data_IF_776073681217
#
_entry.id   IF_776073681217
#
_cell.length_a   1.000
_cell.length_b   1.000
_cell.length_c   1.000
_cell.angle_alpha   90.00
_cell.angle_beta   90.00
_cell.angle_gamma   90.00
#
_symmetry.space_group_name_H-M   'P 1'
#
loop_
_entity.id
_entity.type
_entity.pdbx_description
1 polymer ?
#
# COMPACT_ATOMS: atom_id res chain seq x y z
N UNK A 1 21.38 17.29 -2.80
CA UNK A 1 20.07 17.53 -1.84
C UNK A 1 20.76 16.37 -0.38
N UNK A 2 19.75 16.78 0.20
CA UNK A 2 19.80 15.82 2.15
C UNK A 2 19.25 14.65 1.49
N UNK A 3 19.50 12.91 1.64
CA UNK A 3 19.04 11.91 1.64
C UNK A 3 19.32 11.23 2.80
N UNK A 4 18.60 10.00 2.91
CA UNK A 4 18.27 8.87 4.00
C UNK A 4 18.95 7.49 3.17
N UNK A 5 20.15 6.93 2.55
CA UNK A 5 20.46 5.52 2.17
C UNK A 5 21.19 4.67 2.80
N UNK A 6 20.83 3.98 1.79
CA UNK A 6 20.55 2.64 2.18
C UNK A 6 21.94 1.79 1.40
N UNK A 7 23.40 1.47 2.47
CA UNK A 7 24.71 1.00 1.49
C UNK A 7 24.19 -0.61 1.43
N UNK A 8 23.82 -1.04 2.58
CA UNK A 8 23.62 -2.37 2.57
C UNK A 8 22.19 -2.97 3.59
N UNK A 9 21.65 -3.85 3.29
CA UNK A 9 20.45 -4.45 3.63
C UNK A 9 21.32 -4.82 5.13
N UNK A 10 19.98 -4.51 6.38
CA UNK A 10 19.68 -4.52 7.54
C UNK A 10 20.96 -3.66 8.77
N UNK A 11 21.71 -2.71 7.57
CA UNK A 11 22.16 -2.01 8.68
C UNK A 11 21.50 -0.68 8.13
N UNK A 12 21.64 0.57 9.42
CA UNK A 12 21.12 1.57 9.70
C UNK A 12 21.44 2.94 8.22
N UNK A 13 20.19 3.21 7.64
CA UNK A 13 20.48 4.14 6.77
C UNK A 13 21.47 5.50 7.08
N UNK A 14 22.51 5.61 6.32
CA UNK A 14 23.24 6.63 6.33
C UNK A 14 22.55 8.56 5.96
N UNK A 15 22.81 9.08 7.03
CA UNK A 15 22.48 10.66 5.94
C UNK A 15 23.48 10.80 5.15
N UNK A 16 22.99 11.70 3.85
CA UNK A 16 24.03 11.85 2.85
C UNK A 16 23.90 12.99 2.45
N UNK A 17 24.43 13.74 1.65
CA UNK A 17 24.38 14.64 0.38
C UNK A 17 24.55 14.19 -0.77
N UNK A 18 23.80 14.07 -1.34
CA UNK A 18 24.10 13.94 -3.05
C UNK A 18 23.59 14.59 -3.89
N UNK A 19 23.94 14.82 -5.24
CA UNK A 19 23.87 15.75 -6.21
C UNK A 19 22.11 15.49 -6.27
N UNK A 20 21.62 16.64 -6.44
CA UNK A 20 20.22 16.61 -7.27
C UNK A 20 20.29 15.98 -8.50
N UNK A 21 19.22 15.06 -8.70
CA UNK A 21 18.93 13.88 -10.21
C UNK A 21 18.40 14.85 -11.17
N UNK A 22 18.86 14.76 -12.41
CA UNK A 22 18.44 15.21 -13.41
C UNK A 22 17.13 14.32 -14.15
N UNK A 23 16.26 14.84 -14.43
CA UNK A 23 14.93 13.99 -15.27
C UNK A 23 15.75 13.87 -16.98
N UNK A 24 15.34 12.59 -17.06
CA UNK A 24 15.58 11.97 -18.42
C UNK A 24 14.81 12.38 -19.36
N UNK A 25 14.41 12.29 -20.64
CA UNK A 25 13.46 12.16 -21.50
C UNK A 25 12.13 10.89 -20.54
N UNK A 26 10.94 11.42 -20.69
CA UNK A 26 9.96 10.88 -19.89
C UNK A 26 9.82 11.01 -18.50
N UNK A 27 10.71 11.62 -17.67
CA UNK A 27 10.76 11.72 -16.66
C UNK A 27 10.54 13.30 -15.69
N UNK A 28 10.04 12.74 -14.43
CA UNK A 28 9.48 14.40 -13.60
C UNK A 28 10.85 14.43 -12.87
N UNK A 29 11.03 15.55 -12.33
CA UNK A 29 12.23 15.94 -10.83
C UNK A 29 11.00 16.57 -10.08
N UNK A 30 10.81 15.72 -8.80
CA UNK A 30 10.20 15.91 -7.80
C UNK A 30 10.51 16.52 -6.92
N UNK A 31 10.31 17.88 -6.12
CA UNK A 31 10.93 18.08 -4.76
C UNK A 31 10.22 17.55 -3.83
N UNK A 32 10.22 16.62 -3.22
CA UNK A 32 9.64 15.50 -2.23
C UNK A 32 9.10 16.93 -1.14
N UNK A 33 7.95 16.99 -0.43
CA UNK A 33 7.56 17.17 0.44
C UNK A 33 6.96 16.39 1.64
N UNK A 34 6.61 15.43 1.11
CA UNK A 34 6.14 13.94 2.09
C UNK A 34 6.74 12.83 1.49
N UNK A 35 7.12 11.91 2.64
CA UNK A 35 7.00 10.48 2.23
C UNK A 35 6.85 9.75 3.04
N UNK A 36 6.07 8.81 2.95
CA UNK A 36 5.40 7.88 4.11
C UNK A 36 6.75 6.28 4.03
N UNK A 37 5.97 5.83 5.90
CA UNK A 37 7.02 4.56 5.90
C UNK A 37 6.36 3.20 5.85
N UNK A 38 6.46 2.44 5.11
CA UNK A 38 5.65 1.70 4.52
C UNK A 38 6.49 -0.17 5.63
N UNK A 39 5.90 -0.78 5.33
CA UNK A 39 6.34 -2.21 5.82
C UNK A 39 7.49 -2.56 4.57
N UNK A 40 6.81 -2.55 3.38
CA UNK A 40 7.98 -2.76 2.03
C UNK A 40 9.09 -2.00 2.57
N UNK A 41 9.35 -1.02 2.79
CA UNK A 41 10.37 -0.41 2.98
C UNK A 41 11.14 -1.24 3.96
N UNK A 42 10.48 -2.17 5.01
CA UNK A 42 11.26 -2.81 5.93
C UNK A 42 11.60 -4.12 4.92
N UNK A 43 10.67 -4.55 4.64
CA UNK A 43 11.42 -5.80 3.80
C UNK A 43 12.69 -5.94 3.09
N UNK A 44 12.66 -4.37 1.74
CA UNK A 44 13.77 -3.68 1.50
C UNK A 44 14.99 -3.75 2.70
N UNK A 45 15.16 -3.19 3.43
CA UNK A 45 15.80 -2.64 4.28
C UNK A 45 16.53 -4.09 5.02
N UNK A 46 15.23 -4.79 5.31
CA UNK A 46 16.17 -6.33 5.74
C UNK A 46 16.01 -7.43 4.98
N UNK A 47 16.67 -7.29 3.77
CA UNK A 47 17.01 -7.98 2.57
C UNK A 47 15.97 -9.26 2.14
N UNK A 48 15.22 -9.11 2.61
CA UNK A 48 13.68 -9.92 2.48
C UNK A 48 13.46 -9.83 0.83
N UNK A 49 13.50 -8.75 0.24
CA UNK A 49 13.76 -8.57 -1.21
C UNK A 49 14.90 -8.56 -2.09
N UNK A 50 15.13 -9.52 -2.66
CA UNK A 50 16.10 -9.83 -3.53
C UNK A 50 16.37 -8.75 -4.24
N UNK A 51 18.01 -8.35 -4.64
CA UNK A 51 18.68 -7.97 -5.91
C UNK A 51 17.86 -6.29 -5.78
N UNK A 52 17.72 -5.91 -4.74
CA UNK A 52 18.17 -3.93 -4.34
C UNK A 52 18.71 -3.43 -5.24
N UNK A 53 18.57 -2.26 -6.08
CA UNK A 53 19.55 -1.28 -6.09
C UNK A 53 20.39 -0.75 -4.83
N UNK A 54 21.84 -0.38 -4.70
CA UNK A 54 22.61 -0.43 -3.85
C UNK A 54 23.52 0.33 -4.61
N UNK A 55 24.24 1.64 -3.77
CA UNK A 55 23.26 2.11 -2.61
C UNK A 55 21.69 2.94 -3.18
N UNK A 56 21.45 3.00 -1.94
CA UNK A 56 19.71 3.27 -2.36
C UNK A 56 19.07 4.07 -1.27
N UNK A 57 18.38 4.88 -1.74
CA UNK A 57 17.35 6.27 -0.85
C UNK A 57 15.83 5.03 -1.35
N UNK A 58 15.37 4.66 -0.13
CA UNK A 58 14.02 4.13 0.28
C UNK A 58 12.72 4.81 0.12
N UNK A 59 12.05 4.61 0.40
CA UNK A 59 10.58 5.29 0.24
C UNK A 59 9.77 5.49 -0.80
N UNK A 60 8.67 5.04 -1.02
CA UNK A 60 7.64 4.78 -2.08
C UNK A 60 5.97 5.42 -1.96
N UNK A 61 6.08 5.90 -0.93
CA UNK A 61 4.81 6.86 -0.51
C UNK A 61 5.25 8.47 -0.84
N UNK A 62 5.31 8.54 -2.00
CA UNK A 62 5.82 10.24 -2.56
C UNK A 62 5.10 11.35 -2.57
N UNK A 63 4.98 12.21 -2.15
CA UNK A 63 4.13 13.48 -2.32
C UNK A 63 5.03 14.73 -2.36
N UNK A 64 5.06 15.39 -3.18
CA UNK A 64 5.85 17.09 -3.56
C UNK A 64 5.21 17.35 -5.36
N UNK A 65 6.47 18.29 -5.81
CA UNK A 65 5.75 19.30 -6.37
C UNK A 65 6.96 19.14 -7.42
N UNK A 66 6.05 19.41 -9.06
CA UNK A 66 7.22 19.17 -9.84
C UNK A 66 7.84 19.86 -9.72
N UNK A 67 9.39 20.05 -10.10
CA UNK A 67 10.46 21.29 -9.91
C UNK A 67 10.95 21.40 -11.24
N UNK A 68 10.75 20.06 -12.24
CA UNK A 68 11.51 20.09 -13.50
C UNK A 68 10.42 18.81 -14.58
N UNK A 69 10.17 19.08 -15.80
CA UNK A 69 9.98 18.13 -17.08
C UNK A 69 11.18 17.89 -17.76
N UNK A 70 11.43 16.65 -18.35
CA UNK A 70 12.36 15.63 -19.00
C UNK A 70 11.62 16.09 -20.18
N UNK A 71 12.13 16.20 -21.52
CA UNK A 71 11.79 15.85 -22.66
C UNK A 71 10.48 14.34 -22.50
N UNK A 72 9.37 15.24 -23.67
CA UNK A 72 8.37 14.23 -23.99
C UNK A 72 7.54 14.13 -23.01
N UNK A 73 7.50 15.06 -21.87
CA UNK A 73 6.38 14.89 -20.77
C UNK A 73 5.38 15.85 -21.31
N UNK A 74 4.62 15.02 -21.11
CA UNK A 74 2.89 15.70 -21.27
C UNK A 74 2.16 15.27 -20.53
N UNK A 75 1.01 16.39 -20.29
CA UNK A 75 -0.18 16.42 -19.27
C UNK A 75 0.29 16.91 -18.06
N UNK A 76 1.34 17.54 -17.51
CA UNK A 76 1.98 18.10 -16.46
C UNK A 76 2.35 19.39 -16.67
N UNK A 77 2.60 20.20 -15.13
CA UNK A 77 3.08 21.48 -15.35
C UNK A 77 4.25 21.45 -14.19
N UNK A 78 5.13 22.48 -14.31
CA UNK A 78 6.34 22.93 -13.05
C UNK A 78 5.15 23.57 -11.68
N UNK A 79 5.51 22.87 -10.17
CA UNK A 79 4.67 23.53 -9.64
C UNK A 79 3.32 22.66 -9.37
N UNK A 80 3.01 21.40 -9.82
CA UNK A 80 2.03 21.27 -10.03
C UNK A 80 2.39 19.79 -8.91
N UNK A 81 1.37 19.68 -7.85
CA UNK A 81 1.17 18.72 -6.82
C UNK A 81 0.69 17.01 -6.99
N UNK A 82 2.07 16.45 -7.13
CA UNK A 82 1.72 15.02 -7.37
C UNK A 82 2.30 13.83 -6.27
N UNK A 83 2.13 12.63 -6.36
CA UNK A 83 2.49 11.15 -5.91
C UNK A 83 2.95 10.53 -6.68
N UNK A 84 4.11 9.50 -6.20
CA UNK A 84 4.41 8.52 -7.00
C UNK A 84 4.33 7.34 -6.01
N UNK A 85 3.90 5.71 -6.26
CA UNK A 85 4.14 4.77 -5.71
C UNK A 85 5.24 3.74 -5.90
N UNK A 86 4.35 2.50 -5.38
CA UNK A 86 5.62 1.27 -5.22
C UNK A 86 6.19 1.08 -6.88
N UNK A 87 5.25 1.23 -8.17
CA UNK A 87 5.50 0.51 -9.38
C UNK A 87 6.39 2.17 -10.00
N UNK A 88 6.56 1.67 -9.96
CA UNK A 88 7.74 3.28 -10.92
C UNK A 88 8.08 2.90 -12.49
N UNK A 89 8.04 1.43 -13.24
CA UNK A 89 7.94 1.73 -14.26
C UNK A 89 7.72 0.46 -14.67
N UNK A 90 7.19 0.19 -16.27
CA UNK A 90 7.13 -1.43 -16.91
C UNK A 90 7.44 -0.95 -18.27
N UNK A 91 7.72 -2.30 -19.01
CA UNK A 91 8.29 -2.21 -20.30
C UNK A 91 7.19 -1.75 -21.24
N UNK A 92 5.76 -1.74 -20.79
CA UNK A 92 4.65 -1.53 -22.02
C UNK A 92 4.55 -2.51 -22.78
N UNK A 93 5.32 -3.72 -23.35
CA UNK A 93 5.13 -4.49 -24.30
C UNK A 93 5.13 -5.69 -23.90
N UNK A 94 5.39 -6.25 -22.65
CA UNK A 94 4.97 -7.95 -22.18
C UNK A 94 3.88 -8.04 -22.11
N UNK A 95 3.56 -9.27 -22.73
CA UNK A 95 2.15 -9.97 -22.09
C UNK A 95 1.07 -8.84 -21.43
N UNK A 96 1.58 -8.79 -20.14
CA UNK A 96 0.82 -8.20 -19.04
C UNK A 96 0.47 -7.00 -19.63
N UNK A 97 1.69 -5.74 -20.26
CA UNK A 97 1.07 -4.88 -19.84
C UNK A 97 0.62 -4.27 -20.76
N UNK A 98 0.21 -5.35 -22.15
CA UNK A 98 -0.63 -5.08 -23.06
C UNK A 98 -1.92 -5.49 -23.13
N UNK A 99 -2.60 -6.14 -22.16
CA UNK A 99 -3.49 -6.77 -21.51
C UNK A 99 -3.93 -6.11 -20.95
N UNK A 100 -3.38 -3.95 -20.34
CA UNK A 100 -3.43 -3.65 -19.11
C UNK A 100 -3.54 -4.26 -17.67
N UNK A 101 -2.56 -5.26 -17.32
CA UNK A 101 -2.01 -5.52 -16.24
C UNK A 101 -0.60 -5.54 -16.18
N UNK A 102 -0.30 -4.51 -16.22
CA UNK A 102 1.51 -3.67 -16.19
C UNK A 102 1.52 -3.84 -14.65
N UNK A 103 1.07 -4.37 -13.70
CA UNK A 103 0.98 -4.13 -12.57
C UNK A 103 1.81 -6.03 -12.14
N UNK A 104 2.35 -6.64 -13.48
CA UNK A 104 2.50 -8.25 -13.68
C UNK A 104 3.29 -8.10 -14.75
N UNK A 105 3.70 -6.80 -14.96
CA UNK A 105 5.16 -6.73 -16.38
C UNK A 105 6.08 -7.68 -15.79
N UNK A 106 6.71 -7.94 -17.07
CA UNK A 106 7.56 -9.08 -16.94
C UNK A 106 9.40 -8.19 -16.29
N UNK A 107 9.21 -7.01 -16.84
CA UNK A 107 10.35 -6.40 -16.28
C UNK A 107 9.87 -4.89 -15.80
N UNK A 108 9.22 -5.20 -14.36
CA UNK A 108 8.90 -3.67 -13.90
C UNK A 108 10.06 -3.11 -13.02
N UNK A 109 10.28 -2.00 -12.66
CA UNK A 109 10.64 -1.69 -11.58
C UNK A 109 10.15 -0.77 -10.53
N UNK A 110 10.78 -1.06 -9.09
CA UNK A 110 10.07 -0.66 -8.22
C UNK A 110 10.98 0.73 -7.34
N UNK A 111 9.85 1.96 -7.08
CA UNK A 111 10.61 2.99 -6.20
C UNK A 111 10.91 2.97 -4.97
N UNK A 112 11.73 3.21 -4.32
CA UNK A 112 12.73 2.83 -3.31
C UNK A 112 12.78 1.62 -3.33
N UNK A 113 13.23 0.47 -4.56
CA UNK A 113 13.88 -0.71 -4.15
C UNK A 113 15.08 -0.92 -5.65
N UNK A 114 14.18 -0.89 -7.13
CA UNK A 114 15.38 -0.88 -7.99
C UNK A 114 15.92 1.19 -8.78
N UNK A 115 14.46 1.78 -8.05
CA UNK A 115 14.79 3.31 -8.75
C UNK A 115 14.98 3.81 -7.03
N UNK A 116 15.82 5.02 -6.95
CA UNK A 116 15.52 5.74 -5.48
C UNK A 116 14.51 6.33 -5.45
N UNK A 117 13.91 6.59 -4.17
CA UNK A 117 12.67 6.69 -3.88
C UNK A 117 12.86 8.73 -3.29
N UNK A 118 12.09 8.39 -1.77
CA UNK A 118 11.47 9.28 -1.48
C UNK A 118 12.25 9.82 -0.10
N UNK A 119 12.71 8.86 0.24
CA UNK A 119 13.75 9.84 1.77
C UNK A 119 14.66 10.12 1.28
N UNK A 120 14.46 11.51 0.26
CA UNK A 120 15.55 12.47 0.35
C UNK A 120 14.26 13.84 -0.34
N UNK A 121 15.06 15.12 -0.43
CA UNK A 121 14.56 16.15 -0.97
C UNK A 121 13.79 16.30 -2.27
N UNK A 122 14.47 15.42 -2.97
CA UNK A 122 14.28 15.37 -4.54
C UNK A 122 14.15 14.06 -4.91
N UNK A 123 13.40 13.48 -5.88
CA UNK A 123 13.21 11.92 -6.75
C UNK A 123 13.17 12.18 -8.11
N UNK A 124 12.87 11.42 -8.81
CA UNK A 124 13.01 11.40 -10.32
C UNK A 124 11.97 10.11 -10.58
N UNK A 125 10.87 10.01 -11.09
CA UNK A 125 10.43 9.05 -11.49
C UNK A 125 9.72 9.60 -12.92
N UNK A 126 9.43 8.50 -13.98
CA UNK A 126 8.31 8.25 -15.30
C UNK A 126 7.03 8.94 -14.93
N UNK A 127 7.05 9.70 -15.61
CA UNK A 127 5.61 10.41 -15.70
C UNK A 127 4.75 9.38 -15.71
N UNK A 128 4.18 8.02 -16.54
CA UNK A 128 3.65 7.31 -16.46
C UNK A 128 3.13 6.81 -14.91
N UNK A 129 3.65 7.10 -14.36
CA UNK A 129 3.54 6.50 -12.69
C UNK A 129 3.88 7.70 -11.66
N UNK A 130 3.11 9.11 -12.20
CA UNK A 130 3.08 9.80 -11.34
C UNK A 130 1.61 10.70 -11.28
N UNK A 131 1.23 10.63 -10.24
CA UNK A 131 -0.31 10.96 -10.54
C UNK A 131 -0.88 12.51 -9.92
N UNK A 132 -1.69 13.15 -10.25
CA UNK A 132 -1.80 14.15 -9.39
C UNK A 132 -2.46 13.91 -7.57
N UNK A 133 -2.15 14.49 -6.80
CA UNK A 133 -3.20 14.22 -5.81
C UNK A 133 -4.01 14.96 -5.46
N UNK A 134 -5.24 14.73 -5.05
CA UNK A 134 -6.27 15.42 -4.57
C UNK A 134 -6.32 16.45 -3.71
N UNK A 135 -6.99 17.41 -4.11
CA UNK A 135 -7.07 18.38 -3.04
C UNK A 135 -8.00 17.65 -1.70
N UNK A 136 -7.99 18.49 -0.60
CA UNK A 136 -8.82 17.96 1.15
C UNK A 136 -7.30 17.71 2.21
N UNK A 137 -6.16 16.83 1.16
CA UNK A 137 -5.19 16.62 2.07
C UNK A 137 -4.02 17.55 1.89
N UNK A 138 -3.43 17.24 3.13
CA UNK A 138 -2.14 17.65 3.22
C UNK A 138 -1.18 16.52 2.82
N UNK A 139 0.40 17.17 2.31
CA UNK A 139 1.45 15.92 1.97
C UNK A 139 1.45 15.16 2.76
N UNK A 140 1.53 15.07 4.04
CA UNK A 140 1.79 13.79 5.03
C UNK A 140 0.60 13.21 4.79
N UNK A 141 -0.75 13.47 4.66
CA UNK A 141 -2.32 12.68 4.84
C UNK A 141 -2.15 11.96 3.54
N UNK A 142 -1.61 12.56 2.41
CA UNK A 142 -1.91 11.75 1.16
C UNK A 142 -1.24 11.28 1.54
N UNK A 143 0.29 10.56 1.67
CA UNK A 143 1.61 10.13 1.43
C UNK A 143 0.99 8.50 1.51
N UNK A 144 0.50 8.21 2.44
CA UNK A 144 -0.38 6.80 3.02
C UNK A 144 -1.33 6.11 1.58
N UNK A 145 -1.78 7.60 1.14
CA UNK A 145 -2.94 7.15 -0.19
C UNK A 145 -2.02 6.25 -1.49
N UNK A 146 -0.53 6.38 -1.42
CA UNK A 146 0.07 6.14 -2.13
C UNK A 146 0.59 4.95 -2.51
N UNK A 147 0.44 3.91 -1.34
CA UNK A 147 0.53 2.81 -0.76
C UNK A 147 -0.55 1.61 -0.05
N UNK A 148 -0.85 2.15 1.43
CA UNK A 148 -1.82 1.16 1.62
C UNK A 148 -2.58 1.32 1.23
N UNK A 149 -3.63 2.60 0.51
CA UNK A 149 -4.11 3.15 0.12
C UNK A 149 -4.40 2.07 -1.32
N UNK A 150 -3.84 2.42 -2.43
CA UNK A 150 -3.81 1.53 -3.58
C UNK A 150 -3.73 -0.04 -3.60
N UNK A 151 -3.16 -0.27 -2.44
CA UNK A 151 -2.85 -1.55 -2.56
C UNK A 151 -4.37 -2.31 -1.82
N UNK A 152 -4.96 -1.35 -0.91
CA UNK A 152 -6.14 -1.91 -0.16
C UNK A 152 -7.31 -1.90 -1.03
N UNK A 153 -7.12 -0.40 -1.85
CA UNK A 153 -8.28 -0.07 -2.97
C UNK A 153 -8.59 -1.45 -4.26
N UNK A 154 -7.20 -1.85 -5.03
CA UNK A 154 -7.04 -3.22 -5.09
C UNK A 154 -7.39 -4.23 -4.51
N UNK A 155 -6.93 -4.92 -3.66
CA UNK A 155 -7.76 -5.58 -2.80
C UNK A 155 -9.45 -5.90 -2.90
N UNK A 156 -9.72 -4.58 -2.58
CA UNK A 156 -11.60 -4.67 -2.57
C UNK A 156 -11.59 -4.66 -4.02
N UNK A 157 -11.31 -4.38 -4.93
CA UNK A 157 -11.91 -4.51 -6.33
C UNK A 157 -11.65 -6.46 -6.80
N UNK A 158 -10.66 -6.78 -6.12
CA UNK A 158 -10.44 -8.13 -6.13
C UNK A 158 -11.99 -9.16 -5.38
N UNK A 159 -12.13 -8.70 -4.19
CA UNK A 159 -13.22 -9.42 -3.69
C UNK A 159 -14.52 -9.22 -4.16
N UNK A 160 -14.64 -8.80 -5.58
CA UNK A 160 -15.86 -8.65 -6.45
C UNK A 160 -16.83 -7.52 -6.21
N UNK A 161 -17.82 -7.97 -6.60
CA UNK A 161 -18.55 -6.49 -6.60
C UNK A 161 -19.82 -6.74 -5.48
N UNK A 162 -20.35 -6.00 -5.00
CA UNK A 162 -21.68 -6.06 -4.06
C UNK A 162 -22.69 -6.37 -4.44
N UNK A 163 -23.29 -7.64 -4.07
CA UNK A 163 -24.66 -8.27 -4.42
C UNK A 163 -25.50 -6.77 -4.08
N UNK A 164 -26.60 -6.18 -5.29
CA UNK A 164 -27.28 -5.19 -5.09
C UNK A 164 -28.48 -5.69 -4.15
N UNK A 165 -28.88 -5.10 -3.01
CA UNK A 165 -29.80 -5.06 -1.93
C UNK A 165 -29.60 -6.17 -0.90
N UNK A 166 -28.44 -6.88 -0.78
CA UNK A 166 -28.21 -7.81 -0.09
C UNK A 166 -27.15 -7.04 1.21
N UNK A 167 -26.89 -6.96 2.23
CA UNK A 167 -25.84 -6.86 3.14
C UNK A 167 -24.36 -7.73 2.60
N UNK A 168 -23.64 -7.05 2.38
CA UNK A 168 -22.34 -7.25 1.59
C UNK A 168 -21.63 -7.32 2.96
N UNK A 169 -20.82 -8.33 3.34
CA UNK A 169 -19.72 -8.53 4.57
C UNK A 169 -18.52 -9.08 4.76
N UNK A 170 -17.41 -8.19 4.79
CA UNK A 170 -16.26 -7.58 4.33
C UNK A 170 -15.22 -8.25 5.65
N UNK A 171 -14.40 -9.58 5.44
CA UNK A 171 -13.20 -9.77 6.59
C UNK A 171 -12.47 -9.18 6.45
N UNK A 172 -11.69 -8.61 7.64
CA UNK A 172 -10.29 -7.44 7.23
C UNK A 172 -9.67 -8.48 7.94
N UNK A 173 -8.31 -9.38 8.09
CA UNK A 173 -7.61 -9.92 8.87
C UNK A 173 -6.26 -9.31 8.60
N UNK A 174 -6.16 -8.24 10.25
CA UNK A 174 -4.50 -7.61 9.96
C UNK A 174 -5.23 -5.88 9.94
N UNK A 175 -5.56 -5.16 11.46
CA UNK A 175 -6.11 -4.26 11.11
C UNK A 175 -5.03 -2.70 11.20
N UNK A 176 -4.22 -2.83 10.26
CA UNK A 176 -2.83 -1.48 10.39
C UNK A 176 -3.20 -0.22 9.00
N UNK A 177 -2.27 -0.26 8.83
CA UNK A 177 -2.35 1.09 7.41
C UNK A 177 -3.37 1.05 6.41
N UNK A 178 -3.02 -0.56 5.39
CA UNK A 178 -3.87 0.10 4.34
C UNK A 178 -6.02 -0.70 4.84
N UNK A 179 -5.68 -1.50 6.16
CA UNK A 179 -7.58 -1.68 6.56
C UNK A 179 -7.78 -0.48 7.08
N UNK A 180 -7.41 0.50 8.08
CA UNK A 180 -7.97 1.83 8.05
C UNK A 180 -8.69 2.07 6.75
N UNK A 181 -7.57 2.58 5.99
CA UNK A 181 -8.09 3.23 4.33
C UNK A 181 -9.28 2.36 3.94
N UNK A 182 -8.96 0.93 3.47
CA UNK A 182 -9.66 0.16 2.79
C UNK A 182 -11.15 0.06 3.44
N UNK A 183 -11.12 0.14 4.89
CA UNK A 183 -12.30 -0.57 5.87
C UNK A 183 -13.54 1.13 5.41
N UNK A 184 -12.93 2.10 4.85
CA UNK A 184 -13.84 3.53 4.98
C UNK A 184 -14.69 3.05 3.71
N UNK A 185 -13.62 2.95 2.56
CA UNK A 185 -13.75 3.04 1.27
C UNK A 185 -15.08 1.78 1.77
N UNK A 186 -14.77 0.80 1.75
CA UNK A 186 -15.90 -0.74 1.56
C UNK A 186 -17.26 -0.07 2.53
N UNK A 187 -16.71 0.44 3.48
CA UNK A 187 -18.11 1.26 4.31
C UNK A 187 -18.62 2.22 3.51
N UNK A 188 -18.26 3.11 2.96
CA UNK A 188 -19.44 3.94 1.83
C UNK A 188 -19.81 3.07 0.38
N UNK A 189 -19.14 1.73 -0.25
CA UNK A 189 -20.07 0.55 -0.86
C UNK A 189 -20.64 -0.32 0.05
N UNK A 190 -21.49 0.51 1.05
CA UNK A 190 -22.35 -0.33 1.65
C UNK A 190 -21.98 -1.76 2.49
N UNK A 191 -20.78 -2.16 2.41
CA UNK A 191 -19.87 -3.46 2.67
C UNK A 191 -20.23 -2.97 4.40
N UNK A 192 -20.38 -4.33 5.43
CA UNK A 192 -20.23 -4.43 6.77
C UNK A 192 -19.41 -4.96 6.71
N UNK A 193 -17.93 -4.52 7.74
CA UNK A 193 -16.55 -4.71 8.31
C UNK A 193 -16.98 -5.35 9.26
N UNK A 194 -16.30 -6.71 9.16
CA UNK A 194 -15.36 -7.78 10.21
C UNK A 194 -13.83 -7.39 10.30
N UNK A 195 -13.83 -7.26 11.79
CA UNK A 195 -12.40 -6.74 11.83
C UNK A 195 -11.77 -7.75 12.93
N UNK A 196 -10.38 -8.57 12.27
CA UNK A 196 -9.86 -9.96 13.04
C UNK A 196 -8.03 -8.77 12.90
N UNK A 197 -7.58 -9.13 14.82
CA UNK A 197 -6.98 -8.80 14.76
C UNK A 197 -6.15 -9.45 15.59
N UNK A 198 -4.59 -9.44 16.18
CA UNK A 198 -4.18 -10.31 17.13
C UNK A 198 -4.74 -10.52 18.67
N UNK A 199 -4.68 -11.58 18.63
CA UNK A 199 -5.74 -12.08 20.13
C UNK A 199 -5.03 -10.89 21.48
N UNK A 200 -5.74 -10.48 21.73
CA UNK A 200 -5.52 -8.82 22.66
C UNK A 200 -5.29 -7.81 22.33
N UNK A 201 -5.03 -7.77 21.33
CA UNK A 201 -4.82 -6.46 20.43
C UNK A 201 -6.01 -5.68 20.50
N UNK A 202 -6.09 -4.97 21.80
CA UNK A 202 -7.06 -3.92 22.42
C UNK A 202 -7.20 -2.70 21.52
N UNK A 203 -6.09 -2.21 21.49
CA UNK A 203 -5.85 -1.05 20.91
C UNK A 203 -6.70 -1.20 18.98
N UNK A 204 -6.06 -1.97 18.58
CA UNK A 204 -6.35 -2.36 17.52
C UNK A 204 -8.05 -2.74 17.11
N UNK A 205 -8.60 -3.11 18.03
CA UNK A 205 -9.71 -3.28 18.14
C UNK A 205 -10.54 -2.32 18.04
N UNK A 206 -10.10 -1.63 19.40
CA UNK A 206 -10.99 -0.13 19.50
C UNK A 206 -10.77 0.80 18.05
N UNK A 207 -9.60 0.76 17.07
CA UNK A 207 -9.65 1.55 16.00
C UNK A 207 -10.58 1.13 15.10
N UNK A 208 -10.37 -0.57 15.04
CA UNK A 208 -11.79 -1.19 14.18
C UNK A 208 -12.88 -0.35 14.68
N UNK A 209 -13.71 -0.53 15.79
CA UNK A 209 -14.86 0.06 16.03
C UNK A 209 -14.87 1.78 15.73
N UNK A 210 -14.14 2.28 16.00
CA UNK A 210 -14.14 3.91 15.70
C UNK A 210 -14.49 3.79 14.26
N UNK A 211 -13.96 3.06 13.49
CA UNK A 211 -13.81 3.17 11.71
C UNK A 211 -15.05 2.43 11.32
N UNK A 212 -15.92 1.65 12.22
CA UNK A 212 -17.39 1.19 12.11
C UNK A 212 -16.73 -0.11 11.86
N UNK A 213 -16.33 -0.81 12.61
CA UNK A 213 -16.31 -2.41 11.97
C UNK A 213 -17.85 -2.69 12.75
N UNK A 214 -18.53 -3.77 12.09
CA UNK A 214 -20.20 -4.29 13.07
C UNK A 214 -19.41 -5.40 14.00
N UNK A 215 -18.55 -5.87 13.69
CA UNK A 215 -17.75 -7.14 14.62
C UNK A 215 -16.29 -6.86 14.19
N UNK A 216 -15.77 -6.93 15.84
CA UNK A 216 -14.00 -7.32 16.46
C UNK A 216 -13.96 -8.22 16.61
N UNK A 217 -12.94 -9.15 16.70
CA UNK A 217 -12.29 -10.24 17.25
C UNK A 217 -11.06 -10.43 17.10
N UNK A 218 -10.43 -11.26 17.64
CA UNK A 218 -9.28 -12.25 17.32
C UNK A 218 -9.27 -13.10 15.89
N UNK A 219 -8.47 -13.07 15.56
CA UNK A 219 -7.90 -14.03 13.88
C UNK A 219 -8.12 -15.32 14.18
N UNK A 220 -8.08 -15.94 15.41
CA UNK A 220 -8.50 -17.08 15.61
C UNK A 220 -10.35 -17.63 15.74
N UNK A 221 -11.16 -16.74 16.21
CA UNK A 221 -12.23 -16.50 16.33
C UNK A 221 -13.12 -16.76 15.05
N UNK A 222 -14.28 -17.24 14.74
CA UNK A 222 -15.29 -17.18 14.11
C UNK A 222 -16.44 -16.11 14.35
N UNK A 223 -16.62 -15.48 13.22
CA UNK A 223 -17.85 -14.72 12.72
C UNK A 223 -19.06 -14.85 13.08
N UNK A 224 -19.80 -13.73 13.92
CA UNK A 224 -21.51 -14.37 13.46
C UNK A 224 -21.96 -15.33 12.64
N UNK A 225 -21.85 -14.36 11.44
CA UNK A 225 -22.30 -14.63 10.19
C UNK A 225 -21.05 -15.11 9.55
N UNK A 226 -21.01 -15.42 8.34
CA UNK A 226 -20.57 -15.96 7.29
C UNK A 226 -20.09 -15.02 6.44
N UNK A 227 -18.66 -14.63 6.13
CA UNK A 227 -18.35 -13.71 5.07
C UNK A 227 -18.96 -13.74 3.59
N UNK A 228 -19.13 -12.57 3.21
CA UNK A 228 -18.97 -12.54 1.57
C UNK A 228 -17.74 -12.94 1.28
N UNK A 229 -16.73 -12.21 1.66
CA UNK A 229 -15.20 -12.31 1.19
C UNK A 229 -14.34 -11.80 2.34
N UNK A 230 -13.77 -11.98 1.83
CA UNK A 230 -12.28 -11.72 3.09
C UNK A 230 -10.80 -11.01 2.63
N UNK A 231 -10.30 -10.03 3.42
CA UNK A 231 -8.89 -9.54 2.59
C UNK A 231 -7.78 -9.87 4.10
N UNK A 232 -6.56 -10.03 3.50
CA UNK A 232 -5.71 -10.54 4.70
C UNK A 232 -4.64 -9.67 4.07
N UNK A 233 -4.45 -8.97 5.15
CA UNK A 233 -2.92 -7.99 5.44
C UNK A 233 -2.16 -8.20 6.05
N UNK A 234 -2.41 -8.94 6.97
CA UNK A 234 -1.36 -9.89 8.01
C UNK A 234 -0.16 -10.99 7.33
N UNK A 235 0.70 -10.89 7.52
CA UNK A 235 1.93 -11.66 6.64
C UNK A 235 1.75 -12.76 6.87
N UNK A 236 0.73 -13.92 7.88
CA UNK A 236 0.50 -14.92 8.29
C UNK A 236 -0.27 -15.55 7.60
N UNK A 237 0.29 -17.12 7.12
CA UNK A 237 -0.07 -17.91 6.00
C UNK A 237 -1.28 -18.63 6.46
N UNK A 238 -1.54 -18.81 7.95
CA UNK A 238 -2.33 -19.55 8.60
C UNK A 238 -3.69 -19.01 8.52
N UNK A 239 -3.56 -17.52 8.29
CA UNK A 239 -5.07 -16.70 8.75
C UNK A 239 -5.71 -17.24 6.59
N UNK A 240 -5.06 -17.87 5.90
CA UNK A 240 -5.96 -18.30 5.10
C UNK A 240 -6.66 -19.57 4.82
N UNK A 241 -6.87 -20.64 5.35
CA UNK A 241 -7.26 -21.19 5.90
C UNK A 241 -8.45 -20.90 6.82
N UNK A 242 -8.10 -19.82 7.90
CA UNK A 242 -8.97 -19.37 9.31
C UNK A 242 -10.14 -18.47 7.97
N UNK A 243 -9.75 -17.45 6.66
CA UNK A 243 -10.39 -16.79 6.35
C UNK A 243 -11.31 -17.61 4.97
N UNK A 244 -11.22 -18.75 4.54
CA UNK A 244 -11.82 -19.65 4.27
C UNK A 244 -12.73 -20.55 4.68
N UNK A 245 -12.35 -20.53 6.13
CA UNK A 245 -13.91 -21.40 6.93
C UNK A 245 -14.85 -19.92 7.21
N UNK A 246 -14.26 -18.95 7.50
CA UNK A 246 -15.33 -17.37 7.62
C UNK A 246 -16.00 -17.42 6.54
N UNK A 247 -15.47 -17.49 5.37
CA UNK A 247 -16.44 -17.27 4.08
C UNK A 247 -17.21 -17.87 3.50
N UNK A 248 -18.29 -17.66 3.13
CA UNK A 248 -19.72 -18.57 2.57
C UNK A 248 -18.99 -19.52 1.20
N UNK A 249 -20.05 -20.46 0.62
CA UNK A 249 -20.13 -20.44 -0.88
C UNK A 249 -20.25 -19.19 -2.05
N UNK A 250 -19.12 -19.55 -2.75
CA UNK A 250 -18.47 -18.56 -3.64
C UNK A 250 -18.01 -17.75 -2.96
N UNK A 251 -17.23 -17.18 -1.93
CA UNK A 251 -16.66 -16.48 -1.11
C UNK A 251 -15.53 -16.40 -1.56
N UNK A 252 -14.62 -14.81 -1.55
CA UNK A 252 -13.56 -14.58 -2.20
C UNK A 252 -12.77 -14.34 -0.87
N UNK A 253 -11.36 -14.99 -0.58
CA UNK A 253 -10.17 -14.21 0.04
C UNK A 253 -8.88 -14.02 -1.17
N UNK A 254 -8.55 -12.61 -0.23
CA UNK A 254 -8.02 -12.14 -0.70
C UNK A 254 -6.50 -11.46 -0.07
N UNK A 255 -5.12 -12.35 -0.25
CA UNK A 255 -3.89 -11.80 0.40
C UNK A 255 -3.60 -10.18 -0.46
N UNK A 256 -3.08 -9.55 0.38
CA UNK A 256 -3.07 -8.37 0.03
C UNK A 256 -1.44 -7.87 0.60
N UNK A 257 -0.93 -8.92 1.17
CA UNK A 257 0.62 -8.13 1.64
C UNK A 257 1.64 -8.89 0.88
N UNK A 258 2.94 -8.49 0.67
CA UNK A 258 3.93 -8.79 -0.51
C UNK A 258 4.38 -9.29 -0.08
N UNK A 259 4.50 -10.17 1.18
CA UNK A 259 5.13 -10.90 1.92
C UNK A 259 4.52 -11.47 2.96
N UNK A 260 4.07 -13.41 2.92
CA UNK A 260 3.58 -14.13 4.02
C UNK A 260 4.15 -15.29 4.36
N UNK A 261 4.20 -15.21 5.19
CA UNK A 261 4.28 -17.22 5.81
C UNK A 261 4.11 -17.80 5.10
N UNK A 262 4.23 -19.62 5.12
CA UNK A 262 4.20 -20.13 4.12
C UNK A 262 2.44 -20.64 4.69
N UNK A 263 1.08 -21.29 3.84
CA UNK A 263 -0.07 -21.42 3.39
C UNK A 263 0.20 -22.83 4.02
N UNK A 264 -0.03 -23.41 5.50
CA UNK A 264 -0.51 -24.66 6.04
C UNK A 264 -1.29 -25.40 4.84
N UNK A 265 -0.94 -26.79 4.66
CA UNK A 265 -1.98 -27.46 4.44
C UNK A 265 -3.35 -27.23 5.22
N UNK A 266 -4.41 -27.71 4.05
CA UNK A 266 -5.84 -27.35 4.96
C UNK A 266 -6.51 -28.78 3.83
N UNK A 267 -7.68 -28.70 4.69
CA UNK A 267 -8.53 -30.43 3.43
C UNK A 267 -9.41 -29.21 2.61
N UNK A 268 -9.57 -30.14 1.47
CA UNK A 268 -10.08 -29.54 0.09
C UNK A 268 -11.62 -29.10 0.12
N UNK A 269 -12.38 -29.52 1.66
CA UNK A 269 -13.67 -29.07 1.67
C UNK A 269 -13.66 -27.49 2.03
N UNK A 270 -12.58 -26.81 2.49
CA UNK A 270 -12.89 -25.88 3.34
C UNK A 270 -12.71 -24.68 1.66
N UNK A 271 -12.14 -25.46 0.67
CA UNK A 271 -11.91 -24.85 -0.38
C UNK A 271 -13.34 -24.77 -1.61
N UNK A 272 -13.66 -26.28 -1.21
CA UNK A 272 -14.59 -26.69 -2.40
C UNK A 272 -16.17 -25.70 -2.18
N UNK A 273 -17.06 -25.81 -2.60
CA UNK A 273 -18.05 -24.76 -3.04
C UNK A 273 -17.91 -23.53 -3.92
N UNK A 274 -16.91 -23.61 -4.85
CA UNK A 274 -17.02 -22.26 -5.69
C UNK A 274 -15.97 -21.40 -5.02
N UNK A 275 -15.30 -21.38 -3.29
CA UNK A 275 -14.67 -20.52 -2.61
C UNK A 275 -13.05 -20.39 -3.51
N UNK A 276 -12.52 -18.79 -3.33
CA UNK A 276 -11.37 -18.34 -4.59
C UNK A 276 -10.33 -17.59 -3.45
N UNK A 277 -9.36 -18.44 -3.77
CA UNK A 277 -8.08 -17.73 -2.83
C UNK A 277 -7.19 -16.73 -3.95
N UNK A 278 -6.93 -15.68 -3.76
CA UNK A 278 -5.98 -15.22 -4.57
C UNK A 278 -4.99 -13.97 -4.18
N UNK A 279 -4.28 -13.75 -5.02
CA UNK A 279 -3.24 -12.78 -4.07
C UNK A 279 -3.01 -11.50 -5.12
N UNK A 280 -2.92 -10.30 -4.48
CA UNK A 280 -2.87 -8.79 -5.29
C UNK A 280 -1.39 -8.71 -5.44
N UNK A 281 -0.95 -8.31 -6.66
CA UNK A 281 0.44 -7.96 -6.74
C UNK A 281 0.18 -6.58 -7.37
N UNK A 282 1.20 -5.73 -6.29
CA UNK A 282 1.14 -4.12 -6.87
C UNK A 282 -0.39 -3.58 -6.84
N UNK A 283 -0.54 -2.14 -7.94
CA UNK A 283 -1.03 -1.67 -8.50
C UNK A 283 -1.41 -1.84 -9.99
N UNK A 284 -2.32 -0.89 -10.77
CA UNK A 284 -2.56 -0.60 -12.09
C UNK A 284 -2.31 0.57 -11.93
N UNK A 285 -1.97 1.45 -13.26
CA UNK A 285 -1.84 3.10 -12.93
C UNK A 285 -3.84 3.39 -12.64
N UNK A 286 -4.84 2.66 -13.07
CA UNK A 286 -5.87 2.93 -13.24
C UNK A 286 -6.62 2.75 -11.92
N UNK A 287 -5.74 1.69 -11.66
CA UNK A 287 -6.22 1.69 -9.67
C UNK A 287 -5.60 3.11 -8.87
N UNK A 288 -4.69 3.26 -9.41
CA UNK A 288 -4.20 4.84 -8.60
C UNK A 288 -5.08 5.67 -9.09
N UNK A 289 -5.45 5.80 -10.22
CA UNK A 289 -6.60 6.97 -11.08
C UNK A 289 -7.49 6.94 -10.26
N UNK A 290 -8.79 5.74 -10.19
CA UNK A 290 -9.69 5.61 -10.06
C UNK A 290 -9.75 5.98 -8.09
N UNK A 291 -8.73 5.38 -7.45
CA UNK A 291 -8.73 5.44 -6.10
C UNK A 291 -8.77 6.87 -5.44
N UNK A 292 -7.28 7.92 -6.33
CA UNK A 292 -7.26 9.23 -5.91
C UNK A 292 -8.37 9.82 -6.46
N UNK A 293 -8.83 9.55 -7.05
CA UNK A 293 -10.51 10.58 -7.63
C UNK A 293 -11.55 9.75 -6.57
N UNK A 294 -11.57 9.23 -5.63
CA UNK A 294 -12.56 8.49 -5.11
C UNK A 294 -12.30 8.57 -3.70
N UNK A 295 -10.98 8.63 -2.96
CA UNK A 295 -10.68 8.80 -1.59
C UNK A 295 -11.26 10.39 -1.09
N UNK A 296 -11.16 11.37 -1.42
CA UNK A 296 -12.13 12.47 -1.38
C UNK A 296 -13.54 12.69 -1.68
N UNK A 297 -13.61 11.95 -2.52
CA UNK A 297 -15.32 10.98 -2.56
C UNK A 297 -16.13 10.69 -0.87
N UNK A 298 -15.21 9.81 -0.80
CA UNK A 298 -15.85 8.84 0.57
C UNK A 298 -15.32 9.66 2.24
N UNK A 299 -14.86 11.11 1.79
CA UNK A 299 -13.58 11.49 2.97
C UNK A 299 -12.57 10.60 3.36
N UNK A 300 -11.76 9.61 2.86
CA UNK A 300 -10.90 8.75 3.52
C UNK A 300 -10.30 9.74 4.04
N UNK A 301 -9.98 9.11 5.82
CA UNK A 301 -9.32 10.23 6.68
C UNK A 301 -7.62 9.07 7.05
N UNK A 302 -6.34 9.88 7.13
CA UNK A 302 -5.81 8.96 7.13
C UNK A 302 -4.75 9.54 8.33
N UNK A 303 -4.47 8.42 9.75
CA UNK A 303 -3.86 8.68 10.26
C UNK A 303 -2.37 8.81 10.74
N UNK A 304 -1.48 9.81 10.45
CA UNK A 304 -0.54 10.18 10.14
C UNK A 304 0.65 11.02 11.09
N UNK A 305 1.82 10.56 11.91
CA UNK A 305 2.90 11.12 12.59
C UNK A 305 4.20 11.13 11.35
N UNK A 306 3.82 12.53 11.27
CA UNK A 306 4.83 13.44 10.56
C UNK A 306 6.39 13.42 11.28
N UNK A 307 7.39 13.04 10.74
CA UNK A 307 8.72 13.19 11.26
C UNK A 307 10.04 13.70 10.21
N UNK A 308 10.94 13.76 11.12
CA UNK A 308 11.90 14.82 10.04
C UNK A 308 12.68 13.90 9.28
N UNK A 309 13.28 13.75 7.67
CA UNK A 309 13.58 12.81 7.23
C UNK A 309 14.98 12.39 7.91
N UNK A 310 15.65 12.94 8.95
CA UNK A 310 16.63 12.36 9.45
C UNK A 310 16.01 10.83 10.76
N UNK A 311 15.04 11.16 10.80
CA UNK A 311 14.57 10.26 11.37
C UNK A 311 14.16 8.75 11.08
N UNK A 312 14.61 8.55 9.82
CA UNK A 312 13.88 7.76 9.32
C UNK A 312 14.42 6.15 9.47
N UNK A 313 15.34 6.03 10.54
CA UNK A 313 15.84 5.02 11.21
C UNK A 313 15.19 4.44 12.37
N UNK A 314 14.35 5.72 12.79
CA UNK A 314 13.32 5.54 14.16
C UNK A 314 12.60 5.20 13.71
N UNK A 315 11.63 6.06 12.38
CA UNK A 315 10.52 5.46 11.93
C UNK A 315 10.74 4.18 11.44
N UNK A 316 11.22 3.63 10.80
CA UNK A 316 11.78 2.36 10.40
C UNK A 316 11.25 1.54 11.98
N UNK A 317 12.25 1.97 12.96
CA UNK A 317 12.22 0.76 14.55
C UNK A 317 10.66 1.19 14.96
N UNK A 318 10.26 1.92 14.95
CA UNK A 318 8.10 2.17 15.21
C UNK A 318 7.86 1.51 14.57
N UNK A 319 7.81 1.61 13.02
CA UNK A 319 7.00 0.47 12.34
C UNK A 319 7.11 -0.93 13.13
N UNK A 320 8.21 -1.11 13.08
CA UNK A 320 8.84 -2.85 13.22
C UNK A 320 7.94 -2.99 14.71
N UNK A 321 8.01 -2.64 15.94
CA UNK A 321 7.81 -2.99 16.58
C UNK A 321 6.39 -2.36 17.10
N UNK A 322 6.13 -2.28 16.02
CA UNK A 322 4.15 -1.60 16.02
C UNK A 322 3.99 -0.73 16.88
N UNK A 323 4.33 0.36 16.99
CA UNK A 323 4.28 1.59 17.77
C UNK A 323 3.66 2.47 17.33
N UNK A 324 3.38 2.64 16.18
CA UNK A 324 2.89 3.53 15.49
C UNK A 324 1.40 3.37 14.95
N UNK A 325 0.66 4.39 15.45
CA UNK A 325 -0.75 4.56 15.10
C UNK A 325 -1.14 4.98 13.81
N UNK A 326 -1.78 4.40 12.73
CA UNK A 326 -1.16 5.02 11.43
C UNK A 326 0.03 4.98 10.82
N UNK A 327 0.24 5.85 9.82
CA UNK A 327 1.60 5.86 9.23
C UNK A 327 2.56 6.71 9.85
N UNK A 328 3.63 6.60 9.74
CA UNK A 328 5.23 7.53 9.95
C UNK A 328 5.30 8.46 8.28
N UNK A 329 5.66 9.33 8.55
CA UNK A 329 5.75 10.03 6.91
C UNK A 329 6.87 11.14 7.65
N UNK A 330 7.96 10.66 6.34
CA UNK A 330 8.92 11.52 6.93
C UNK A 330 8.98 12.90 5.68
N UNK A 331 9.16 14.12 6.78
CA UNK A 331 9.53 15.53 6.12
C UNK A 331 11.05 15.81 5.96
N UNK A 332 11.25 15.99 4.40
CA UNK A 332 12.64 16.20 4.59
C UNK A 332 13.10 17.69 4.63
#
# INVERSE_FOLDING_TARGET
MKAMVMERAGEPLRAAELPVPKPRPRQILIKVAACGVCRTDLHVFDGELQHPKLPLVLGHEIVGHIEALGEDVEGFAVGERVGVPWLGFTDGTCFYCRAGRENLCDHPLFTGYQIDGGYAQYTVADARYVFPIPEGYSDAEAAPLLCAGLIGYRSLKMTGNVPVGAPSRLGIYGFGAAAHIVAQVARHEARQIYAFTRAGDAKAQEFARELGAVWVGSSDEMPPDPLDAAIIFAPVGSLVPAALRAVRKAGVVVCGGIHMSDIPSFPYEILWEERVVRSVANLTRDDAREFLALAPKVPVKTTVVPMPLASANEALQRLRQGELTGAAVLIP
#
